data_IF_405235566502
#
_entry.id   IF_405235566502
#
_cell.length_a   1.000
_cell.length_b   1.000
_cell.length_c   1.000
_cell.angle_alpha   90.00
_cell.angle_beta   90.00
_cell.angle_gamma   90.00
#
_symmetry.space_group_name_H-M   'P 1'
#
loop_
_entity.id
_entity.type
_entity.pdbx_description
1 polymer ?
#
# COMPACT_ATOMS: atom_id res chain seq x y z
N UNK A 1 -14.99 14.20 11.36
CA UNK A 1 -14.02 12.70 11.14
C UNK A 1 -14.12 12.15 9.73
N UNK A 2 -13.14 12.75 9.00
CA UNK A 2 -12.99 11.70 7.61
C UNK A 2 -13.38 10.40 7.41
N UNK A 3 -14.09 9.97 6.61
CA UNK A 3 -14.38 9.02 6.19
C UNK A 3 -13.10 8.28 5.20
N UNK A 4 -12.61 7.25 5.57
CA UNK A 4 -12.32 6.77 4.24
C UNK A 4 -12.32 5.61 3.56
N UNK A 5 -12.75 5.72 2.39
CA UNK A 5 -13.18 4.84 1.73
C UNK A 5 -12.23 3.95 1.09
N UNK A 6 -11.36 2.25 1.46
CA UNK A 6 -10.68 1.29 1.08
C UNK A 6 -11.71 0.81 -0.18
N UNK A 7 -10.44 0.40 -1.20
CA UNK A 7 -10.69 -0.53 -2.65
C UNK A 7 -10.05 -1.71 -1.91
N UNK A 8 -10.89 -2.55 -2.04
CA UNK A 8 -10.88 -4.46 -1.67
C UNK A 8 -11.10 -4.70 -3.47
N UNK A 9 -10.40 -6.44 -2.75
CA UNK A 9 -10.96 -7.35 -3.75
C UNK A 9 -11.07 -8.35 -2.82
N UNK A 10 -12.13 -8.94 -3.46
CA UNK A 10 -12.95 -9.79 -2.53
C UNK A 10 -12.46 -11.55 -2.71
N UNK A 11 -12.46 -12.02 -1.38
CA UNK A 11 -11.11 -13.41 -0.93
C UNK A 11 -10.26 -13.58 -0.52
N UNK A 12 -9.49 -14.36 -0.43
CA UNK A 12 -9.94 -15.97 -1.04
C UNK A 12 -10.99 -16.47 -0.40
N UNK A 13 -11.44 -16.66 0.35
CA UNK A 13 -12.61 -17.33 1.51
C UNK A 13 -13.78 -16.48 1.15
N UNK A 14 -14.26 -15.24 0.18
CA UNK A 14 -15.55 -14.93 0.05
C UNK A 14 -16.68 -15.59 0.44
N UNK A 15 -16.45 -16.69 -0.65
CA UNK A 15 -17.63 -18.17 -0.64
C UNK A 15 -17.74 -18.82 0.76
N UNK A 16 -17.10 -18.31 1.52
CA UNK A 16 -17.61 -19.10 3.33
C UNK A 16 -18.15 -17.77 3.73
N UNK A 17 -18.38 -16.75 3.71
CA UNK A 17 -19.47 -15.71 4.06
C UNK A 17 -20.68 -16.02 3.52
N UNK A 18 -21.73 -15.30 3.99
CA UNK A 18 -23.07 -15.24 3.95
C UNK A 18 -23.27 -14.25 2.69
N UNK A 19 -24.28 -13.96 2.19
CA UNK A 19 -24.68 -13.20 1.19
C UNK A 19 -24.92 -11.77 1.85
N UNK A 20 -25.48 -11.69 2.93
CA UNK A 20 -25.86 -11.21 3.97
C UNK A 20 -24.36 -10.31 4.39
N UNK A 21 -23.53 -11.37 4.84
CA UNK A 21 -22.46 -10.81 5.61
C UNK A 21 -21.23 -10.02 4.50
N UNK A 22 -20.97 -10.34 3.18
CA UNK A 22 -20.48 -9.67 2.10
C UNK A 22 -21.26 -8.41 2.07
N UNK A 23 -22.71 -8.74 1.90
CA UNK A 23 -23.59 -6.91 1.80
C UNK A 23 -22.88 -6.09 3.03
N UNK A 24 -23.21 -7.15 4.77
CA UNK A 24 -22.99 -6.01 5.42
C UNK A 24 -21.31 -5.35 5.83
N UNK A 25 -20.50 -6.02 5.18
CA UNK A 25 -19.15 -5.72 5.01
C UNK A 25 -19.12 -4.58 4.28
N UNK A 26 -19.66 -4.27 2.95
CA UNK A 26 -19.52 -3.30 1.95
C UNK A 26 -20.73 -2.16 2.05
N UNK A 27 -21.70 -2.30 2.69
CA UNK A 27 -22.37 -1.71 3.29
C UNK A 27 -22.25 -0.65 4.85
N UNK A 28 -21.26 -1.16 5.36
CA UNK A 28 -21.23 -0.92 6.93
C UNK A 28 -20.13 0.71 6.85
N UNK A 29 -20.23 0.87 7.48
CA UNK A 29 -19.10 1.78 8.37
C UNK A 29 -18.28 1.25 9.52
N UNK A 30 -17.31 1.34 9.70
CA UNK A 30 -16.45 0.76 10.42
C UNK A 30 -15.76 1.68 11.07
N UNK A 31 -15.44 1.38 12.49
CA UNK A 31 -14.97 2.61 13.42
C UNK A 31 -13.19 1.60 14.14
N UNK A 32 -12.40 2.10 13.89
CA UNK A 32 -11.11 1.91 14.18
C UNK A 32 -11.12 2.02 15.94
N UNK A 33 -10.67 0.67 16.09
CA UNK A 33 -10.46 0.38 17.56
C UNK A 33 -9.15 1.09 18.05
N UNK A 34 -9.34 1.22 19.38
CA UNK A 34 -7.91 1.51 20.59
C UNK A 34 -6.99 0.08 20.09
N UNK A 35 -7.38 -1.23 19.84
CA UNK A 35 -6.50 -2.52 20.15
C UNK A 35 -5.55 -2.13 18.52
N UNK A 36 -5.89 -1.29 18.00
CA UNK A 36 -5.25 -1.40 16.90
C UNK A 36 -3.59 -0.77 16.71
N UNK A 37 -2.58 -1.46 16.03
CA UNK A 37 -1.37 -1.68 15.92
C UNK A 37 -0.88 -2.01 14.78
N UNK A 38 0.16 -1.68 14.05
CA UNK A 38 1.42 -2.01 13.06
C UNK A 38 1.05 -3.05 12.30
N UNK A 39 0.62 -4.72 14.02
CA UNK A 39 0.17 -5.89 13.03
C UNK A 39 -1.43 -6.14 12.58
N UNK A 40 -1.99 -5.43 12.99
CA UNK A 40 -3.36 -4.93 12.12
C UNK A 40 -4.30 -3.82 12.73
N UNK A 41 -4.99 -3.57 11.64
CA UNK A 41 -6.67 -2.47 12.33
C UNK A 41 -7.24 -3.18 12.66
N UNK A 42 -8.41 -3.19 13.79
CA UNK A 42 -9.60 -4.06 14.46
C UNK A 42 -10.25 -2.60 14.58
N UNK A 43 -11.60 -3.17 13.45
CA UNK A 43 -12.49 -2.40 13.07
C UNK A 43 -13.57 -3.17 14.08
N UNK A 44 -14.53 -2.04 14.62
CA UNK A 44 -15.68 -2.14 15.31
C UNK A 44 -16.82 -1.43 14.40
N UNK A 45 -18.09 -2.30 14.24
CA UNK A 45 -19.25 -2.18 13.37
C UNK A 45 -20.42 -3.36 13.52
N UNK A 46 -20.90 -3.05 12.38
CA UNK A 46 -21.65 -4.12 12.47
C UNK A 46 -21.00 -5.61 12.11
N UNK A 47 -21.37 -6.74 12.68
CA UNK A 47 -21.02 -8.10 12.98
C UNK A 47 -21.04 -8.85 11.68
N UNK A 48 -20.34 -9.39 10.74
CA UNK A 48 -20.27 -10.23 9.53
C UNK A 48 -20.55 -11.75 9.22
N UNK A 49 -21.45 -11.94 8.65
CA UNK A 49 -22.01 -13.16 9.33
C UNK A 49 -21.29 -14.46 8.29
N UNK A 50 -20.78 -15.43 8.52
CA UNK A 50 -20.40 -16.45 7.84
C UNK A 50 -20.82 -17.48 7.22
N UNK A 51 -21.05 -18.14 6.26
CA UNK A 51 -22.15 -18.67 5.53
C UNK A 51 -22.59 -20.22 6.86
N UNK A 52 -21.74 -20.34 7.26
CA UNK A 52 -21.67 -22.09 8.00
C UNK A 52 -21.54 -21.25 9.82
N UNK A 53 -21.61 -20.20 10.20
CA UNK A 53 -21.52 -20.10 11.89
C UNK A 53 -19.85 -20.04 11.68
N UNK A 54 -19.28 -20.33 10.66
CA UNK A 54 -17.56 -21.11 11.33
C UNK A 54 -16.71 -19.82 10.40
N UNK A 55 -15.62 -19.79 11.46
CA UNK A 55 -14.79 -18.19 11.25
C UNK A 55 -13.27 -18.75 11.36
N UNK A 56 -13.15 -19.95 12.00
CA UNK A 56 -11.73 -20.72 11.74
C UNK A 56 -11.86 -21.82 10.67
N UNK A 57 -10.33 -21.55 10.20
CA UNK A 57 -9.83 -22.00 8.71
C UNK A 57 -8.63 -23.13 9.34
N UNK A 58 -8.15 -23.79 8.64
CA UNK A 58 -6.73 -24.32 8.45
C UNK A 58 -5.99 -23.60 8.22
N UNK A 59 -4.67 -22.67 9.41
CA UNK A 59 -4.15 -22.08 9.29
C UNK A 59 -3.40 -21.87 7.82
N UNK A 60 -3.39 -20.75 7.30
CA UNK A 60 -2.93 -20.26 5.90
C UNK A 60 -2.58 -19.27 5.44
N UNK A 61 -1.88 -19.07 4.66
CA UNK A 61 -0.65 -18.04 4.48
C UNK A 61 -1.56 -16.44 4.78
N UNK A 62 -0.76 -15.33 4.92
CA UNK A 62 -1.69 -13.92 4.65
C UNK A 62 -0.98 -13.02 3.98
N UNK A 63 -1.48 -12.12 3.31
CA UNK A 63 -0.55 -11.11 2.90
C UNK A 63 -1.02 -9.57 3.55
N UNK A 64 -0.12 -8.49 2.96
CA UNK A 64 -0.60 -7.46 3.55
C UNK A 64 -1.80 -6.74 3.25
N UNK A 65 -2.79 -6.30 4.12
CA UNK A 65 -4.38 -5.75 3.07
C UNK A 65 -5.21 -7.29 3.53
N UNK A 66 -4.64 -8.46 3.96
CA UNK A 66 -5.62 -9.03 4.28
C UNK A 66 -6.73 -8.84 5.34
N UNK A 67 -7.82 -9.57 4.80
CA UNK A 67 -8.73 -8.85 6.00
C UNK A 67 -9.77 -9.80 6.86
N UNK A 68 -9.48 -10.38 7.75
CA UNK A 68 -9.69 -11.44 8.54
C UNK A 68 -10.75 -11.48 9.13
N UNK A 69 -11.80 -11.86 9.42
CA UNK A 69 -12.91 -12.26 10.16
C UNK A 69 -13.05 -12.73 11.21
N UNK A 70 -12.50 -12.92 12.26
CA UNK A 70 -12.65 -14.04 13.93
C UNK A 70 -14.38 -13.74 14.08
N UNK A 71 -14.33 -15.07 15.14
CA UNK A 71 -16.15 -15.35 15.71
C UNK A 71 -16.52 -14.04 15.69
N UNK A 72 -16.08 -13.00 16.33
CA UNK A 72 -16.93 -11.98 16.88
C UNK A 72 -17.77 -11.29 15.76
N UNK A 73 -17.21 -11.36 14.53
CA UNK A 73 -17.62 -10.98 13.10
C UNK A 73 -17.13 -9.82 12.91
N UNK A 74 -16.33 -9.49 13.53
CA UNK A 74 -15.62 -7.80 13.49
C UNK A 74 -13.92 -7.70 12.52
N UNK A 75 -13.90 -7.16 11.56
CA UNK A 75 -12.78 -7.47 10.49
C UNK A 75 -11.95 -7.13 11.62
N UNK A 76 -10.57 -7.24 10.77
CA UNK A 76 -9.25 -7.49 11.49
C UNK A 76 -8.23 -7.16 9.72
N UNK A 77 -7.77 -5.77 9.69
CA UNK A 77 -7.01 -5.35 8.23
C UNK A 77 -5.76 -5.78 8.70
N UNK A 78 -5.18 -6.81 8.18
CA UNK A 78 -3.31 -7.25 8.84
C UNK A 78 -2.80 -6.02 7.60
N UNK A 79 -1.87 -5.82 8.69
CA UNK A 79 -0.23 -4.49 7.81
C UNK A 79 0.83 -5.20 8.22
N UNK A 80 1.70 -4.34 8.21
CA UNK A 80 3.18 -4.47 7.54
C UNK A 80 3.92 -5.62 8.95
N UNK A 81 3.51 -5.22 10.42
CA UNK A 81 4.00 -6.07 11.52
C UNK A 81 3.07 -7.77 11.40
N UNK A 82 2.25 -8.34 10.67
CA UNK A 82 1.01 -8.99 11.03
C UNK A 82 2.23 -10.53 10.77
N UNK A 83 1.69 -11.51 11.18
CA UNK A 83 2.17 -12.69 11.47
C UNK A 83 2.04 -13.38 10.08
N UNK A 84 2.44 -13.99 9.58
CA UNK A 84 2.37 -15.20 8.41
C UNK A 84 1.51 -15.75 7.92
N UNK A 85 1.23 -17.08 8.62
CA UNK A 85 -0.04 -17.57 8.45
C UNK A 85 -1.28 -17.02 9.61
N UNK A 86 -2.27 -17.20 9.30
CA UNK A 86 -3.89 -16.89 10.22
C UNK A 86 -4.67 -18.19 10.13
N UNK A 87 -5.47 -18.14 11.16
CA UNK A 87 -6.47 -19.39 11.04
C UNK A 87 -7.84 -18.85 10.83
N UNK A 88 -8.19 -17.52 10.99
CA UNK A 88 -9.19 -16.85 10.51
C UNK A 88 -9.60 -17.02 8.76
N UNK A 89 -10.92 -16.83 8.70
CA UNK A 89 -11.35 -16.69 7.24
C UNK A 89 -11.35 -15.03 6.34
N UNK A 90 -10.76 -15.02 5.63
CA UNK A 90 -10.34 -13.95 5.11
C UNK A 90 -11.47 -13.36 3.65
N UNK A 91 -12.16 -12.45 4.26
CA UNK A 91 -13.36 -11.47 3.56
C UNK A 91 -13.05 -11.43 1.78
N UNK A 92 -12.20 -10.38 2.03
CA UNK A 92 -11.59 -10.05 1.04
C UNK A 92 -9.76 -9.31 1.55
N UNK A 93 -9.07 -8.51 0.02
CA UNK A 93 -7.91 -8.37 0.58
C UNK A 93 -7.56 -6.88 0.23
N UNK A 94 -7.58 -5.53 0.65
CA UNK A 94 -6.65 -4.08 0.07
C UNK A 94 -6.10 -3.86 -0.53
N UNK A 95 -6.56 -3.32 -1.71
CA UNK A 95 -5.74 -3.00 -3.05
C UNK A 95 -4.56 -2.28 -2.25
N UNK A 96 -3.34 -2.81 -2.65
CA UNK A 96 -1.95 -2.15 -2.74
C UNK A 96 -1.99 -0.89 -2.58
N UNK A 97 -2.45 0.23 -3.64
CA UNK A 97 -2.23 1.49 -3.78
C UNK A 97 -2.99 2.45 -2.70
N UNK A 98 -4.37 1.83 -1.81
CA UNK A 98 -4.46 1.95 -0.41
C UNK A 98 -3.94 1.78 0.79
N UNK A 99 -2.87 0.32 0.91
CA UNK A 99 -2.12 -0.18 2.11
C UNK A 99 -1.74 1.56 2.79
N UNK A 100 -1.03 2.33 2.11
CA UNK A 100 -0.28 3.36 2.88
C UNK A 100 -1.38 4.32 3.70
N UNK A 101 -2.27 4.81 2.95
CA UNK A 101 -3.21 5.11 3.52
C UNK A 101 -4.04 4.73 5.16
N UNK A 102 -4.03 3.01 5.07
CA UNK A 102 -4.25 2.84 6.31
C UNK A 102 -2.96 2.82 7.35
N UNK A 103 -2.07 2.89 7.18
CA UNK A 103 -0.81 3.45 8.03
C UNK A 103 -1.02 4.67 8.40
N UNK A 104 -1.47 5.80 8.18
CA UNK A 104 -2.04 6.63 8.57
C UNK A 104 -3.26 6.96 9.38
N UNK A 105 -3.97 5.86 9.86
CA UNK A 105 -5.20 6.08 10.24
C UNK A 105 -5.07 5.66 12.01
N UNK A 106 -5.89 6.63 12.80
CA UNK A 106 -6.05 6.70 14.34
C UNK A 106 -6.91 6.19 14.85
N UNK A 107 -7.37 5.36 15.90
CA UNK A 107 -8.88 4.92 16.32
C UNK A 107 -9.56 6.21 16.28
N UNK A 108 -10.68 6.15 16.31
CA UNK A 108 -12.13 6.80 16.08
C UNK A 108 -12.34 6.91 14.76
N UNK A 109 -11.44 6.99 13.90
CA UNK A 109 -11.53 6.86 12.29
C UNK A 109 -12.10 6.30 12.06
N UNK A 110 -13.09 6.43 10.71
CA UNK A 110 -14.15 5.75 10.26
C UNK A 110 -14.30 5.11 8.45
N UNK A 111 -14.17 4.00 8.16
CA UNK A 111 -13.41 2.84 7.26
C UNK A 111 -15.09 2.25 6.62
N UNK A 112 -14.75 2.54 5.17
CA UNK A 112 -15.58 1.89 4.53
C UNK A 112 -14.92 1.30 3.22
N UNK A 113 -15.72 0.10 2.92
CA UNK A 113 -15.25 -0.68 1.66
C UNK A 113 -15.90 -0.70 0.48
N UNK A 114 -15.03 -0.52 -0.71
CA UNK A 114 -15.19 -0.80 -2.23
C UNK A 114 -14.89 -1.66 -2.44
N UNK A 115 -15.34 -2.45 -3.77
CA UNK A 115 -14.76 -3.78 -4.12
C UNK A 115 -14.20 -3.20 -5.75
N UNK A 116 -13.31 -3.69 -6.14
CA UNK A 116 -13.04 -3.27 -7.25
C UNK A 116 -11.68 -5.17 -8.19
N UNK A 117 -12.02 -4.90 -9.13
CA UNK A 117 -11.77 -6.22 -9.60
C UNK A 117 -10.01 -6.25 -9.66
N UNK A 118 -9.87 -7.53 -9.52
CA UNK A 118 -8.17 -7.60 -10.06
C UNK A 118 -7.23 -6.97 -10.66
N UNK A 119 -7.34 -6.95 -11.74
CA UNK A 119 -6.96 -5.86 -13.12
C UNK A 119 -7.12 -4.61 -12.62
N UNK A 120 -8.50 -4.02 -11.93
CA UNK A 120 -8.59 -2.15 -11.84
C UNK A 120 -7.38 -2.04 -10.79
N UNK A 121 -7.58 -3.16 -9.49
CA UNK A 121 -6.69 -2.90 -8.74
C UNK A 121 -5.01 -2.71 -8.87
N UNK A 122 -4.68 -3.67 -10.02
CA UNK A 122 -3.42 -3.67 -10.46
C UNK A 122 -2.96 -2.48 -11.30
N UNK A 123 -4.08 -1.65 -11.67
CA UNK A 123 -4.05 -0.80 -13.08
C UNK A 123 -3.74 0.73 -12.02
N UNK A 124 -4.39 0.92 -10.70
CA UNK A 124 -4.34 1.85 -9.75
C UNK A 124 -2.92 1.80 -9.14
N UNK A 125 -2.45 0.42 -8.90
CA UNK A 125 -1.25 0.30 -8.15
C UNK A 125 -0.13 0.56 -9.13
N UNK A 126 0.29 0.64 -10.41
CA UNK A 126 0.69 0.92 -11.54
C UNK A 126 0.69 2.30 -11.72
N UNK A 127 -0.43 2.99 -11.96
CA UNK A 127 -0.68 4.46 -12.04
C UNK A 127 0.14 5.49 -10.35
N UNK A 128 -0.43 4.83 -9.65
CA UNK A 128 0.31 4.92 -8.06
C UNK A 128 1.97 5.32 -8.61
N UNK A 129 2.72 4.38 -8.86
CA UNK A 129 3.61 3.85 -9.09
C UNK A 129 4.71 4.92 -10.14
N UNK A 130 3.75 4.82 -11.06
CA UNK A 130 4.32 6.00 -12.20
C UNK A 130 4.24 7.59 -11.62
N UNK A 131 2.94 7.81 -10.89
CA UNK A 131 3.26 9.35 -10.33
C UNK A 131 4.01 9.73 -10.01
N UNK A 132 4.67 8.51 -8.55
CA UNK A 132 5.44 8.98 -7.90
C UNK A 132 6.70 8.77 -8.36
N UNK A 133 7.27 7.97 -9.52
CA UNK A 133 8.49 8.05 -10.33
C UNK A 133 8.61 9.36 -11.13
N UNK A 134 7.68 9.84 -11.99
CA UNK A 134 7.60 11.01 -12.46
C UNK A 134 7.83 12.20 -11.43
N UNK A 135 7.56 12.07 -10.41
CA UNK A 135 7.11 13.46 -9.41
C UNK A 135 9.15 13.16 -8.37
N UNK A 136 9.63 12.12 -8.70
CA UNK A 136 11.02 11.81 -7.82
C UNK A 136 12.12 12.30 -9.17
N UNK A 137 11.60 11.78 -10.82
CA UNK A 137 12.20 12.67 -11.64
C UNK A 137 12.45 14.24 -11.61
N UNK A 138 11.17 14.98 -11.73
CA UNK A 138 11.09 16.49 -11.49
C UNK A 138 11.90 17.05 -10.09
N UNK A 139 12.56 15.85 -9.84
CA UNK A 139 13.14 16.77 -8.09
C UNK A 139 14.50 16.27 -8.86
N UNK A 140 15.13 15.41 -9.74
CA UNK A 140 16.11 15.15 -10.42
C UNK A 140 16.15 15.94 -11.81
N UNK A 141 16.51 17.32 -11.52
CA UNK A 141 17.11 18.32 -13.01
C UNK A 141 17.76 17.64 -13.83
N UNK A 142 17.81 18.31 -15.12
CA UNK A 142 18.52 17.96 -16.05
C UNK A 142 19.52 16.96 -16.00
N UNK A 143 20.02 15.76 -16.53
CA UNK A 143 20.46 14.92 -16.55
C UNK A 143 21.85 14.99 -17.75
N UNK A 144 22.81 15.37 -17.62
CA UNK A 144 23.66 15.06 -18.59
C UNK A 144 25.03 14.27 -18.57
N UNK A 145 25.30 13.58 -20.03
CA UNK A 145 26.12 12.52 -20.08
C UNK A 145 27.90 13.36 -20.19
N UNK A 146 28.63 12.69 -19.46
CA UNK A 146 30.31 12.63 -19.70
C UNK A 146 30.48 11.90 -20.04
N UNK A 147 31.55 11.87 -21.04
CA UNK A 147 31.69 10.53 -21.66
C UNK A 147 33.52 11.10 -20.89
N UNK A 148 34.60 9.75 -20.30
CA UNK A 148 35.37 10.22 -20.00
C UNK A 148 36.41 9.00 -20.00
N UNK A 149 36.98 8.93 -21.15
CA UNK A 149 37.73 7.81 -21.17
C UNK A 149 36.75 7.14 -22.12
N UNK A 150 36.49 5.96 -21.42
CA UNK A 150 35.67 4.94 -21.86
C UNK A 150 34.51 4.79 -20.96
N UNK A 151 34.26 5.41 -20.40
CA UNK A 151 33.14 5.21 -19.29
C UNK A 151 32.38 6.46 -19.28
N UNK A 152 31.08 6.23 -19.61
CA UNK A 152 30.28 7.05 -19.52
C UNK A 152 29.50 7.67 -17.62
N UNK A 153 29.33 8.39 -17.60
CA UNK A 153 28.75 8.83 -16.16
C UNK A 153 27.90 9.90 -16.56
N UNK A 154 26.92 9.62 -15.82
CA UNK A 154 25.26 10.29 -15.58
C UNK A 154 25.50 11.01 -14.07
N UNK A 155 25.56 12.57 -14.87
CA UNK A 155 25.43 14.28 -13.81
C UNK A 155 24.27 14.19 -13.22
N UNK A 156 23.59 14.30 -12.34
CA UNK A 156 22.11 14.96 -12.28
C UNK A 156 22.07 16.31 -11.71
N UNK A 157 21.21 17.35 -11.86
CA UNK A 157 21.10 18.50 -11.52
C UNK A 157 20.00 18.51 -10.50
N UNK A 158 20.47 18.72 -9.35
CA UNK A 158 18.96 18.94 -8.26
C UNK A 158 18.45 20.37 -8.47
N UNK A 159 16.98 20.76 -8.69
CA UNK A 159 16.07 21.74 -8.37
C UNK A 159 16.91 22.63 -7.64
N UNK A 160 17.55 22.69 -6.81
CA UNK A 160 17.63 24.03 -5.88
C UNK A 160 19.47 24.57 -6.64
N UNK A 161 19.62 24.41 -7.80
CA UNK A 161 20.76 24.95 -8.31
C UNK A 161 22.49 24.16 -8.02
N UNK A 162 22.07 23.08 -7.09
CA UNK A 162 23.68 22.38 -7.27
C UNK A 162 23.68 21.23 -7.20
N UNK A 163 24.35 21.14 -8.11
CA UNK A 163 24.91 19.52 -8.75
C UNK A 163 25.58 18.81 -7.68
N UNK A 164 24.97 18.00 -7.27
CA UNK A 164 25.71 17.06 -6.20
C UNK A 164 26.03 15.68 -6.05
N UNK A 165 25.59 15.34 -7.05
CA UNK A 165 25.84 13.62 -7.25
C UNK A 165 26.11 12.91 -8.95
N UNK A 166 26.93 12.32 -8.56
CA UNK A 166 27.37 11.33 -9.95
C UNK A 166 27.26 9.76 -9.71
N UNK A 167 26.19 9.37 -10.50
CA UNK A 167 26.40 7.54 -10.57
C UNK A 167 27.49 6.68 -11.44
N UNK A 168 28.21 5.94 -10.90
CA UNK A 168 29.32 5.31 -11.72
C UNK A 168 28.67 3.40 -11.00
N UNK A 169 28.08 3.04 -12.62
CA UNK A 169 27.77 1.38 -11.68
C UNK A 169 26.99 1.36 -10.58
N UNK A 170 26.12 2.37 -10.52
CA UNK A 170 24.64 2.17 -9.66
C UNK A 170 24.84 3.05 -8.75
N UNK A 171 26.35 2.97 -8.29
CA UNK A 171 26.27 3.84 -7.02
C UNK A 171 26.42 5.07 -7.12
N UNK A 172 26.17 6.00 -5.95
CA UNK A 172 25.99 6.76 -5.90
C UNK A 172 27.29 7.94 -5.24
N UNK A 173 27.58 9.44 -6.13
CA UNK A 173 28.79 9.66 -5.08
C UNK A 173 28.38 11.27 -4.91
N UNK A 174 28.94 12.06 -4.26
CA UNK A 174 28.92 13.20 -4.27
C UNK A 174 29.87 13.87 -5.10
N UNK A 175 29.60 14.77 -5.30
CA UNK A 175 30.55 15.58 -6.32
C UNK A 175 30.65 17.05 -6.18
N UNK A 176 31.14 18.03 -6.45
CA UNK A 176 31.75 19.69 -6.25
C UNK A 176 32.10 19.84 -7.78
N UNK A 177 31.21 20.78 -8.16
CA UNK A 177 32.22 21.51 -9.40
C UNK A 177 32.66 22.59 -8.81
N UNK A 178 34.03 22.76 -8.95
CA UNK A 178 34.80 23.90 -8.60
C UNK A 178 34.67 24.80 -9.90
N UNK A 179 34.47 24.23 -11.15
CA UNK A 179 35.08 25.23 -12.17
C UNK A 179 34.23 24.60 -13.47
N UNK A 180 33.67 25.50 -14.35
CA UNK A 180 32.57 24.79 -15.64
C UNK A 180 33.47 25.42 -17.03
N UNK A 181 34.14 25.37 -17.60
CA UNK A 181 34.90 25.54 -18.71
C UNK A 181 33.77 25.06 -20.00
N UNK A 182 33.19 25.61 -21.01
CA UNK A 182 32.74 25.27 -22.10
C UNK A 182 33.58 25.05 -22.95
N UNK A 183 33.33 23.69 -23.73
CA UNK A 183 34.24 24.17 -25.62
C UNK A 183 33.96 25.13 -26.20
N UNK A 184 34.04 25.51 -27.09
CA UNK A 184 34.03 26.78 -28.36
C UNK A 184 33.76 26.19 -29.30
#
# INVERSE_FOLDING_TARGET
TDELSIRVVLGPQDDEFSESGIETFLSSTYVVSDQSNRQGLRLEGSAIESRNGRFDIVSDAVVNGSIQVPGDGKPIILLSDRQTTGGYLKIATVASVDIPRLGQVSPGNRITFSVVSVEESQQLFIESQDRLSSSINDLVGDQFFLRVSDTDISVGTAVSGSAEIVILDGIAYPIIVDEFIPDE
#
